data_IF_575337134532
#
_entry.id   IF_575337134532
#
_cell.length_a   1.000
_cell.length_b   1.000
_cell.length_c   1.000
_cell.angle_alpha   90.00
_cell.angle_beta   90.00
_cell.angle_gamma   90.00
#
_symmetry.space_group_name_H-M   'P 1'
#
loop_
_entity.id
_entity.type
_entity.pdbx_description
1 polymer ?
#
# COMPACT_ATOMS: atom_id res chain seq x y z
N UNK A 1 -15.49 -3.58 43.20
CA UNK A 1 -14.37 -2.46 43.61
C UNK A 1 -13.46 -3.50 43.53
N UNK A 2 -13.43 -4.58 44.74
CA UNK A 2 -11.87 -5.12 44.85
C UNK A 2 -11.52 -6.14 44.15
N UNK A 3 -12.62 -6.75 43.06
CA UNK A 3 -11.91 -7.43 41.85
C UNK A 3 -11.44 -6.78 40.60
N UNK A 4 -11.31 -5.26 40.74
CA UNK A 4 -10.55 -4.58 39.95
C UNK A 4 -9.02 -4.64 39.82
N UNK A 5 -8.80 -4.66 41.69
CA UNK A 5 -7.51 -4.12 41.98
C UNK A 5 -6.62 -5.30 41.73
N UNK A 6 -7.52 -6.71 41.77
CA UNK A 6 -6.67 -7.85 41.95
C UNK A 6 -6.56 -8.33 40.65
N UNK A 7 -7.34 -7.83 39.31
CA UNK A 7 -6.76 -8.21 37.76
C UNK A 7 -5.53 -6.86 37.56
N UNK A 8 -5.94 -6.07 37.97
CA UNK A 8 -4.67 -5.03 37.79
C UNK A 8 -3.22 -5.69 38.45
N UNK A 9 -3.27 -6.11 39.89
CA UNK A 9 -2.53 -6.89 40.40
C UNK A 9 -1.92 -7.68 39.78
N UNK A 10 -2.54 -8.59 39.03
CA UNK A 10 -2.02 -10.11 38.37
C UNK A 10 -1.84 -9.31 37.17
N UNK A 11 -2.15 -8.40 36.64
CA UNK A 11 -1.86 -8.03 35.32
C UNK A 11 -0.30 -7.20 35.37
N UNK A 12 0.48 -6.79 36.32
CA UNK A 12 1.44 -6.23 37.06
C UNK A 12 2.55 -7.36 37.32
N UNK A 13 2.08 -8.44 38.30
CA UNK A 13 3.23 -9.38 38.49
C UNK A 13 3.26 -10.43 36.84
N UNK A 14 2.23 -10.30 36.54
CA UNK A 14 2.94 -11.15 35.16
C UNK A 14 3.73 -9.82 34.41
N UNK A 15 3.15 -9.03 34.23
CA UNK A 15 4.69 -8.26 33.17
C UNK A 15 5.80 -8.17 33.88
N UNK A 16 6.16 -8.09 35.36
CA UNK A 16 7.11 -8.44 36.21
C UNK A 16 7.81 -9.73 35.48
N UNK A 17 7.19 -10.99 35.97
CA UNK A 17 7.72 -12.42 35.03
C UNK A 17 8.23 -11.95 34.24
N UNK A 18 6.99 -11.67 32.90
CA UNK A 18 7.39 -11.55 31.96
C UNK A 18 9.12 -10.42 31.79
N UNK A 19 9.01 -9.45 32.20
CA UNK A 19 10.17 -8.79 32.07
C UNK A 19 11.58 -9.43 32.36
N UNK A 20 11.65 -10.18 33.70
CA UNK A 20 12.32 -10.61 34.07
C UNK A 20 12.74 -12.25 33.73
N UNK A 21 11.81 -13.14 32.44
CA UNK A 21 12.22 -13.84 32.06
C UNK A 21 13.00 -13.48 30.47
N UNK A 22 12.43 -12.43 29.98
CA UNK A 22 12.89 -11.44 28.74
C UNK A 22 14.76 -11.03 29.08
N UNK A 23 14.67 -10.70 30.27
CA UNK A 23 16.08 -10.46 30.86
C UNK A 23 16.73 -11.78 30.96
N UNK A 24 16.62 -12.59 31.43
CA UNK A 24 17.65 -14.28 31.25
C UNK A 24 17.92 -14.16 29.46
N UNK A 25 16.88 -14.07 28.08
CA UNK A 25 16.96 -14.58 27.25
C UNK A 25 18.08 -12.97 26.42
N UNK A 26 17.95 -12.38 27.06
CA UNK A 26 18.84 -10.95 26.43
C UNK A 26 20.37 -11.52 26.81
N UNK A 27 20.81 -12.78 27.42
CA UNK A 27 22.15 -12.74 27.73
C UNK A 27 23.02 -13.44 26.27
N UNK A 28 22.34 -13.85 25.45
CA UNK A 28 23.48 -14.53 24.40
C UNK A 28 22.93 -13.95 22.98
N UNK A 29 24.38 -14.19 21.97
CA UNK A 29 24.78 -13.77 20.81
C UNK A 29 24.24 -12.40 19.95
N UNK A 30 24.18 -11.59 19.59
CA UNK A 30 23.61 -10.73 18.93
C UNK A 30 23.40 -10.32 17.48
N UNK A 31 23.04 -11.52 16.66
CA UNK A 31 22.42 -11.90 15.33
C UNK A 31 21.30 -11.64 15.06
N UNK A 32 20.85 -11.04 14.07
CA UNK A 32 19.59 -10.43 13.26
C UNK A 32 18.82 -10.93 13.18
N UNK A 33 18.93 -12.52 13.53
CA UNK A 33 17.99 -13.64 12.90
C UNK A 33 17.54 -14.26 14.36
N UNK A 34 18.57 -14.34 15.82
CA UNK A 34 17.72 -15.04 16.67
C UNK A 34 16.69 -14.69 17.21
N UNK A 35 16.31 -15.37 18.08
CA UNK A 35 14.96 -15.92 19.32
C UNK A 35 14.92 -14.62 20.26
N UNK A 36 16.48 -14.18 20.38
CA UNK A 36 16.51 -12.67 21.15
C UNK A 36 16.37 -11.58 20.58
N UNK A 37 16.19 -11.63 19.29
CA UNK A 37 16.34 -9.93 18.49
C UNK A 37 14.69 -10.05 18.28
N UNK A 38 13.86 -11.06 18.25
CA UNK A 38 12.22 -11.03 18.24
C UNK A 38 11.80 -10.98 19.55
N UNK A 39 12.35 -11.46 21.06
CA UNK A 39 11.59 -11.21 21.98
C UNK A 39 12.28 -10.17 22.38
N UNK A 40 13.65 -9.15 21.96
CA UNK A 40 13.76 -7.87 22.59
C UNK A 40 13.05 -6.73 21.70
N UNK A 41 12.72 -7.37 20.80
CA UNK A 41 11.86 -6.21 19.82
C UNK A 41 10.32 -6.25 19.91
N UNK A 42 10.22 -7.55 20.53
CA UNK A 42 8.75 -7.54 21.29
C UNK A 42 8.42 -6.85 22.51
N UNK A 43 9.28 -6.98 22.89
CA UNK A 43 9.66 -6.27 24.48
C UNK A 43 9.68 -4.71 24.33
N UNK A 44 10.40 -4.56 23.61
CA UNK A 44 10.62 -2.70 23.38
C UNK A 44 9.29 -2.54 22.64
N UNK A 45 8.34 -2.92 21.79
CA UNK A 45 7.05 -2.49 21.37
C UNK A 45 6.28 -2.54 22.58
N UNK A 46 6.32 -3.28 23.74
CA UNK A 46 5.33 -3.17 25.02
C UNK A 46 5.47 -1.98 25.97
N UNK A 47 6.18 -1.52 25.82
CA UNK A 47 7.03 -0.47 26.21
C UNK A 47 6.77 1.42 25.76
N UNK A 48 6.94 1.38 24.58
CA UNK A 48 6.03 2.23 23.85
C UNK A 48 4.42 2.29 24.00
N UNK A 49 4.06 2.27 25.44
CA UNK A 49 2.48 2.92 25.89
C UNK A 49 1.74 4.34 25.69
N UNK A 50 0.82 4.37 24.73
CA UNK A 50 -0.29 4.68 24.70
C UNK A 50 -1.03 4.59 23.76
N UNK A 51 -2.24 3.98 24.37
CA UNK A 51 -3.40 3.48 23.16
C UNK A 51 -3.41 4.44 21.68
N UNK A 52 -2.66 3.88 20.46
CA UNK A 52 -2.45 4.77 19.72
C UNK A 52 -3.94 4.42 18.96
N UNK A 53 -4.00 5.76 18.34
CA UNK A 53 -5.95 5.81 17.97
C UNK A 53 -5.47 5.81 16.14
N UNK A 54 -5.58 3.95 16.46
CA UNK A 54 -5.56 3.61 14.68
C UNK A 54 -6.87 4.24 13.93
N UNK A 55 -7.76 4.78 14.54
CA UNK A 55 -8.74 5.81 13.48
C UNK A 55 -8.17 6.30 12.10
N UNK A 56 -7.18 7.10 12.53
CA UNK A 56 -6.62 7.59 11.63
C UNK A 56 -6.01 6.89 10.12
N UNK A 57 -5.61 6.00 10.50
CA UNK A 57 -5.08 4.69 9.71
C UNK A 57 -6.23 5.00 8.34
N UNK A 58 -7.21 4.78 8.48
CA UNK A 58 -8.52 4.96 7.15
C UNK A 58 -9.04 6.10 6.78
N UNK A 59 -8.56 7.46 7.26
CA UNK A 59 -9.22 8.74 7.50
C UNK A 59 -9.15 8.66 5.62
N UNK A 60 -10.03 9.09 5.01
CA UNK A 60 -10.75 9.08 3.50
C UNK A 60 -11.08 10.49 3.24
N UNK A 61 -10.61 11.42 2.62
CA UNK A 61 -11.72 12.15 1.75
C UNK A 61 -12.92 11.72 0.97
N UNK A 62 -14.18 12.00 0.94
CA UNK A 62 -15.34 11.24 0.33
C UNK A 62 -14.42 11.28 -1.19
N UNK A 63 -15.03 10.17 -2.33
CA UNK A 63 -15.06 10.55 -3.66
C UNK A 63 -15.42 11.32 -4.36
N UNK A 64 -16.45 12.33 -3.53
CA UNK A 64 -17.86 12.94 -4.07
C UNK A 64 -16.83 14.00 -5.38
N UNK A 65 -15.81 14.14 -5.18
CA UNK A 65 -15.02 14.95 -6.23
C UNK A 65 -14.98 14.96 -7.08
N UNK A 66 -15.10 15.83 -8.21
CA UNK A 66 -14.53 14.74 -10.27
C UNK A 66 -12.69 15.07 -9.96
N UNK A 67 -12.45 13.98 -9.28
CA UNK A 67 -11.01 13.10 -9.07
C UNK A 67 -10.79 12.62 -10.45
N UNK A 68 -11.54 12.96 -11.56
CA UNK A 68 -10.89 12.45 -12.79
C UNK A 68 -9.21 13.04 -13.79
N UNK A 69 -9.81 14.36 -13.81
CA UNK A 69 -8.68 15.42 -14.36
C UNK A 69 -8.26 16.69 -13.59
N UNK A 70 -7.14 16.96 -14.05
CA UNK A 70 -7.03 17.81 -13.88
C UNK A 70 -6.24 19.17 -14.88
N UNK A 71 -6.77 20.22 -15.45
CA UNK A 71 -5.69 20.97 -15.93
C UNK A 71 -4.16 20.59 -16.13
N UNK A 72 -3.56 20.82 -16.78
CA UNK A 72 -2.13 21.14 -16.52
C UNK A 72 -1.47 22.22 -15.62
N UNK A 73 -2.23 23.76 -16.05
CA UNK A 73 -1.79 24.74 -15.47
C UNK A 73 -2.36 24.24 -13.61
N UNK A 74 -3.07 23.44 -13.39
CA UNK A 74 -3.20 23.52 -11.99
C UNK A 74 -2.36 22.19 -11.34
N UNK A 75 -1.35 21.69 -12.07
CA UNK A 75 -0.05 20.89 -11.17
C UNK A 75 0.99 22.32 -11.23
N UNK A 76 1.13 23.52 -10.83
CA UNK A 76 1.91 24.17 -10.75
C UNK A 76 2.92 24.64 -11.66
N UNK A 77 4.13 25.10 -10.88
CA UNK A 77 5.24 25.38 -11.32
C UNK A 77 5.75 24.42 -12.74
N UNK A 78 5.83 24.64 -13.39
CA UNK A 78 6.64 23.76 -15.00
C UNK A 78 7.77 23.04 -14.40
N UNK A 79 7.80 21.99 -15.16
CA UNK A 79 9.25 20.95 -14.62
C UNK A 79 10.66 21.54 -14.99
N UNK A 80 11.11 21.94 -13.84
CA UNK A 80 12.35 22.20 -14.61
C UNK A 80 13.72 20.98 -14.70
N UNK A 81 13.29 20.21 -14.29
CA UNK A 81 13.95 18.55 -14.67
C UNK A 81 13.37 17.52 -14.83
N UNK A 82 13.33 16.58 -15.85
CA UNK A 82 12.96 15.53 -16.14
C UNK A 82 13.34 14.19 -15.30
N UNK A 83 13.08 13.45 -14.04
CA UNK A 83 13.43 11.88 -13.38
C UNK A 83 14.09 11.31 -14.59
N UNK A 84 15.42 10.76 -14.11
CA UNK A 84 16.18 9.82 -14.99
C UNK A 84 15.70 8.30 -14.26
N UNK A 85 15.61 8.35 -13.35
CA UNK A 85 15.49 7.27 -12.50
C UNK A 85 13.98 6.22 -12.59
N UNK A 86 13.03 6.70 -13.39
CA UNK A 86 11.83 6.25 -13.75
C UNK A 86 11.77 5.12 -14.79
N UNK A 87 11.29 4.03 -15.25
CA UNK A 87 11.63 3.69 -16.38
C UNK A 87 10.67 4.27 -17.93
N UNK A 88 9.80 5.46 -16.52
CA UNK A 88 9.23 6.24 -17.72
C UNK A 88 9.97 7.73 -17.70
N UNK A 89 9.58 8.58 -18.87
CA UNK A 89 10.07 9.83 -18.03
C UNK A 89 9.11 10.55 -17.36
N UNK A 90 9.43 10.82 -16.24
CA UNK A 90 8.37 11.62 -15.46
C UNK A 90 8.86 13.12 -14.93
N UNK A 91 7.90 14.23 -15.42
CA UNK A 91 8.13 15.53 -15.08
C UNK A 91 7.18 15.75 -13.66
N UNK A 92 8.22 16.41 -12.86
CA UNK A 92 7.66 16.58 -11.49
C UNK A 92 7.17 18.54 -11.20
N UNK A 93 6.00 18.30 -11.36
CA UNK A 93 5.22 19.62 -10.93
C UNK A 93 5.28 20.39 -9.94
N UNK A 94 5.77 21.50 -9.10
CA UNK A 94 5.54 21.66 -7.77
C UNK A 94 4.11 23.13 -7.92
N UNK A 95 3.30 22.16 -6.90
CA UNK A 95 2.13 23.42 -6.89
C UNK A 95 2.74 24.05 -5.11
N UNK A 96 1.55 24.75 -4.73
CA UNK A 96 1.71 25.78 -3.81
C UNK A 96 2.06 24.63 -2.50
N UNK A 97 1.43 23.78 -2.27
CA UNK A 97 1.50 22.42 -0.98
C UNK A 97 1.61 21.57 -1.50
N UNK A 98 2.00 21.16 -2.52
CA UNK A 98 2.13 19.32 -3.15
C UNK A 98 2.93 19.39 -4.27
N UNK A 99 3.88 18.08 -4.63
CA UNK A 99 4.22 17.71 -5.61
C UNK A 99 3.23 16.70 -6.66
N UNK A 100 3.55 17.18 -7.64
CA UNK A 100 2.80 16.55 -9.03
C UNK A 100 3.69 15.95 -9.93
N UNK A 101 3.57 14.11 -10.23
CA UNK A 101 4.06 13.41 -10.55
C UNK A 101 4.00 13.06 -12.39
N UNK A 102 3.82 13.39 -13.16
CA UNK A 102 3.63 13.51 -14.35
C UNK A 102 3.71 12.56 -14.93
N UNK A 103 3.37 11.58 -16.02
CA UNK A 103 4.06 10.78 -17.06
C UNK A 103 2.85 11.42 -18.28
N UNK A 104 4.02 11.99 -19.11
CA UNK A 104 3.02 12.05 -20.65
C UNK A 104 2.74 11.13 -21.26
N UNK A 105 1.59 11.62 -22.46
CA UNK A 105 1.42 10.62 -23.26
C UNK A 105 1.86 11.39 -24.76
N UNK A 106 2.61 10.80 -25.25
CA UNK A 106 3.12 10.79 -26.84
C UNK A 106 2.24 10.65 -27.63
N UNK A 107 1.21 11.88 -28.06
CA UNK A 107 0.25 12.11 -29.28
C UNK A 107 0.53 11.58 -30.44
N UNK A 108 1.90 11.54 -30.83
CA UNK A 108 2.50 10.95 -32.02
C UNK A 108 2.40 9.25 -32.05
N UNK A 109 2.42 8.74 -30.84
CA UNK A 109 2.43 7.58 -30.25
C UNK A 109 1.20 6.61 -31.13
N UNK A 110 1.90 5.16 -31.31
CA UNK A 110 0.67 4.41 -31.76
C UNK A 110 0.31 3.88 -30.40
N UNK A 111 0.67 4.01 -29.29
CA UNK A 111 0.54 3.25 -28.13
C UNK A 111 -0.45 4.50 -27.51
N UNK A 112 -0.41 5.58 -27.98
CA UNK A 112 -1.47 7.24 -27.44
C UNK A 112 -2.79 6.95 -26.83
N UNK A 113 -3.40 5.97 -27.92
CA UNK A 113 -5.18 5.37 -27.10
C UNK A 113 -4.48 4.89 -25.95
N UNK A 114 -4.41 3.62 -25.90
CA UNK A 114 -3.62 2.54 -24.62
C UNK A 114 -2.73 3.18 -23.87
N UNK A 115 -2.40 4.07 -23.61
CA UNK A 115 -2.03 4.87 -22.51
C UNK A 115 -3.24 5.48 -22.17
N UNK A 116 -4.06 6.25 -22.98
CA UNK A 116 -5.47 7.24 -21.93
C UNK A 116 -5.99 5.98 -21.77
N UNK A 117 -6.12 4.50 -22.19
CA UNK A 117 -6.98 3.41 -21.54
C UNK A 117 -6.90 3.32 -20.12
N UNK A 118 -4.98 3.13 -19.97
CA UNK A 118 -4.51 2.76 -19.30
C UNK A 118 -4.76 3.80 -17.76
N UNK A 119 -4.25 4.98 -18.34
CA UNK A 119 -4.54 6.08 -17.52
C UNK A 119 -5.85 5.70 -17.01
N UNK A 120 -6.93 5.86 -16.98
CA UNK A 120 -8.10 5.83 -16.96
C UNK A 120 -8.80 4.83 -15.87
N UNK A 121 -7.99 3.73 -15.92
CA UNK A 121 -7.91 2.57 -15.49
C UNK A 121 -7.35 2.33 -14.28
N UNK A 122 -5.73 3.42 -14.38
CA UNK A 122 -5.17 3.70 -12.97
C UNK A 122 -6.15 4.82 -12.18
N UNK A 123 -6.57 6.02 -12.70
CA UNK A 123 -7.26 6.35 -11.68
C UNK A 123 -8.10 5.67 -11.31
N UNK A 124 -8.61 4.66 -11.78
CA UNK A 124 -9.94 4.28 -11.16
C UNK A 124 -9.47 2.78 -9.42
N UNK A 125 -8.59 2.56 -9.77
CA UNK A 125 -7.26 1.62 -9.38
C UNK A 125 -6.62 2.57 -8.51
N UNK A 126 -6.17 3.89 -8.14
CA UNK A 126 -5.92 4.74 -7.19
C UNK A 126 -7.24 5.26 -6.11
N UNK A 127 -8.12 5.44 -6.77
CA UNK A 127 -9.66 5.37 -5.86
C UNK A 127 -10.05 4.61 -5.10
N UNK A 128 -9.85 3.06 -5.59
CA UNK A 128 -9.65 1.46 -5.16
C UNK A 128 -8.78 1.81 -4.00
N UNK A 129 -7.65 2.34 -4.36
CA UNK A 129 -6.60 2.25 -2.72
C UNK A 129 -7.13 3.50 -2.01
N UNK A 130 -7.42 4.40 -2.42
CA UNK A 130 -7.78 5.67 -1.48
C UNK A 130 -8.92 5.18 -0.55
N UNK A 131 -9.74 4.66 -1.41
CA UNK A 131 -10.70 3.21 -0.89
C UNK A 131 -10.57 2.87 0.40
N UNK A 132 -9.66 2.01 0.13
CA UNK A 132 -9.05 0.61 1.67
C UNK A 132 -8.02 1.56 2.37
N UNK A 133 -7.04 2.03 2.16
CA UNK A 133 -6.33 3.03 3.14
C UNK A 133 -6.25 4.80 3.10
N UNK A 134 -7.11 4.76 2.61
CA UNK A 134 -7.92 6.83 2.85
C UNK A 134 -6.30 7.50 1.97
N UNK A 135 -6.31 8.41 2.50
CA UNK A 135 -5.27 9.91 2.07
C UNK A 135 -3.82 9.25 1.96
N UNK A 136 -3.33 7.39 2.82
CA UNK A 136 -2.34 7.18 2.76
C UNK A 136 -1.94 6.85 1.15
N UNK A 137 -3.13 6.23 -0.03
CA UNK A 137 -2.58 6.23 -0.98
C UNK A 137 -2.65 7.36 -1.74
N UNK A 138 -1.56 7.53 -3.21
CA UNK A 138 -1.59 8.49 -3.75
C UNK A 138 -2.66 8.51 -4.51
N UNK A 139 -3.15 10.05 -5.12
CA UNK A 139 -4.25 10.08 -6.42
C UNK A 139 -3.58 10.29 -7.16
N UNK A 140 -4.08 9.35 -8.05
CA UNK A 140 -3.95 9.59 -9.83
C UNK A 140 -5.07 10.43 -10.82
N UNK A 141 -5.17 11.13 -11.76
CA UNK A 141 -5.62 12.10 -12.55
C UNK A 141 -4.94 12.42 -13.57
N UNK A 142 -5.75 12.44 -14.42
CA UNK A 142 -5.75 12.50 -16.10
C UNK A 142 -5.08 14.03 -16.22
N UNK A 143 -3.93 14.39 -16.84
CA UNK A 143 -3.84 15.66 -17.14
C UNK A 143 -4.25 16.21 -18.38
N UNK A 144 -4.80 17.29 -17.92
CA UNK A 144 -5.59 17.52 -19.62
C UNK A 144 -4.73 18.90 -20.16
N UNK A 145 -4.67 19.43 -21.14
CA UNK A 145 -4.59 20.61 -21.73
C UNK A 145 -5.36 21.26 -23.18
N UNK A 146 -5.82 22.15 -23.44
CA UNK A 146 -6.86 22.78 -24.00
C UNK A 146 -7.42 21.88 -24.71
N UNK A 147 -8.49 21.06 -23.59
CA UNK A 147 -9.37 20.29 -23.78
C UNK A 147 -8.56 18.29 -24.20
N UNK A 148 -7.61 18.45 -24.46
CA UNK A 148 -6.99 17.30 -24.96
C UNK A 148 -6.02 16.65 -23.51
N UNK A 149 -6.04 15.23 -23.28
CA UNK A 149 -5.45 14.18 -22.42
C UNK A 149 -4.25 14.11 -22.88
N UNK A 150 -3.11 14.92 -21.97
CA UNK A 150 -1.76 14.99 -22.72
C UNK A 150 -0.66 13.88 -21.74
N UNK A 151 -1.08 13.56 -20.73
CA UNK A 151 -0.66 12.46 -19.61
C UNK A 151 -1.91 12.09 -18.48
N UNK A 152 -0.82 11.41 -17.29
CA UNK A 152 -1.43 11.11 -15.94
C UNK A 152 -0.58 11.59 -15.08
N UNK A 153 -0.73 12.37 -13.98
CA UNK A 153 -0.20 12.55 -13.03
C UNK A 153 -0.73 11.94 -11.73
N UNK A 154 0.40 12.04 -10.38
CA UNK A 154 -0.16 11.38 -9.09
C UNK A 154 0.75 12.62 -8.13
N UNK A 155 -0.61 12.73 -7.35
CA UNK A 155 0.21 13.46 -6.20
C UNK A 155 0.76 12.91 -5.33
N UNK A 156 2.27 13.79 -4.97
CA UNK A 156 2.69 12.98 -4.02
C UNK A 156 2.66 13.22 -2.59
N UNK A 157 2.50 12.02 -2.06
CA UNK A 157 2.55 11.82 -0.59
C UNK A 157 3.41 12.93 0.30
N UNK A 158 3.08 13.68 1.69
CA UNK A 158 3.45 14.51 2.38
C UNK A 158 4.49 13.79 3.09
N UNK A 159 5.82 14.41 3.09
CA UNK A 159 7.35 13.56 3.35
C UNK A 159 7.51 12.59 2.92
N UNK A 160 6.95 11.91 2.05
CA UNK A 160 6.80 10.54 1.72
C UNK A 160 8.44 9.89 0.99
N UNK A 161 9.16 9.40 1.96
CA UNK A 161 10.35 8.30 2.07
C UNK A 161 9.79 7.00 1.75
N UNK A 162 10.57 6.56 0.16
CA UNK A 162 10.64 4.96 0.17
C UNK A 162 11.38 4.22 1.01
N UNK A 163 10.29 2.94 1.01
CA UNK A 163 10.77 1.94 1.70
C UNK A 163 12.40 1.47 2.02
N UNK A 164 12.91 1.27 0.61
CA UNK A 164 14.43 1.31 0.57
C UNK A 164 15.34 2.00 0.81
N UNK A 165 14.48 3.59 1.37
CA UNK A 165 15.76 4.38 1.97
C UNK A 165 15.65 4.48 2.94
N UNK A 166 14.50 3.88 4.38
CA UNK A 166 14.45 4.31 5.35
C UNK A 166 14.96 3.64 6.14
N UNK A 167 15.52 4.40 7.30
CA UNK A 167 16.75 3.50 8.44
C UNK A 167 15.63 2.32 9.24
N UNK A 168 16.15 1.56 10.21
CA UNK A 168 15.39 0.73 10.59
C UNK A 168 14.57 1.04 11.73
N UNK A 169 15.13 2.62 12.54
CA UNK A 169 14.43 3.18 13.40
C UNK A 169 13.12 3.43 12.89
N UNK A 170 13.00 4.16 12.08
CA UNK A 170 11.92 4.73 10.71
C UNK A 170 10.94 3.59 10.79
N UNK A 171 11.38 2.23 10.08
CA UNK A 171 10.58 1.22 9.53
C UNK A 171 9.98 1.13 11.19
N UNK A 172 10.36 1.04 12.48
CA UNK A 172 9.98 0.22 13.51
C UNK A 172 8.74 1.51 14.31
N UNK A 173 8.95 2.36 13.67
CA UNK A 173 7.86 4.02 14.43
C UNK A 173 7.47 4.12 13.27
N UNK A 174 7.03 3.68 12.02
CA UNK A 174 6.18 3.80 10.99
C UNK A 174 5.02 3.01 11.34
N UNK A 175 3.32 3.86 11.15
CA UNK A 175 2.40 2.91 11.45
C UNK A 175 1.67 2.54 9.88
N UNK A 176 0.71 1.01 10.11
CA UNK A 176 0.06 1.09 9.30
C UNK A 176 0.45 0.26 7.81
N UNK A 177 1.80 -0.63 7.88
CA UNK A 177 2.40 -1.10 6.74
C UNK A 177 1.27 -2.76 6.62
N UNK A 178 0.70 -3.27 8.31
CA UNK A 178 0.39 -4.53 7.48
C UNK A 178 -1.21 -4.22 7.05
N UNK A 179 -1.79 -3.46 7.43
CA UNK A 179 -2.83 -3.08 6.44
C UNK A 179 -3.20 -3.00 5.28
N UNK A 180 -1.51 -1.86 4.46
CA UNK A 180 -1.14 -2.37 3.04
C UNK A 180 -1.23 -3.70 2.86
N UNK A 181 -0.70 -4.85 3.30
CA UNK A 181 -0.40 -5.53 3.06
C UNK A 181 -1.98 -7.06 2.93
N UNK A 182 -2.53 -6.83 3.64
CA UNK A 182 -3.44 -7.54 3.52
C UNK A 182 -4.54 -6.73 2.11
N UNK A 183 -4.59 -5.41 1.83
CA UNK A 183 -4.87 -5.29 0.40
C UNK A 183 -3.86 -5.71 -0.45
N UNK A 184 -2.80 -5.30 -0.22
CA UNK A 184 -2.01 -5.90 -1.43
C UNK A 184 -2.60 -7.21 -2.23
N UNK A 185 -2.94 -8.32 -1.12
CA UNK A 185 -3.31 -9.95 -1.15
C UNK A 185 -4.26 -9.55 -2.34
N UNK A 186 -5.26 -9.11 -1.43
CA UNK A 186 -6.94 -8.58 -2.34
C UNK A 186 -6.69 -8.33 -3.05
N UNK A 187 -5.86 -7.05 -3.51
CA UNK A 187 -5.97 -6.76 -4.65
C UNK A 187 -5.01 -7.35 -6.03
N UNK A 188 -4.36 -8.56 -5.72
CA UNK A 188 -3.44 -9.23 -6.45
C UNK A 188 -2.39 -8.25 -6.67
N UNK A 189 -1.63 -7.83 -5.82
CA UNK A 189 -0.43 -6.89 -6.59
C UNK A 189 0.78 -7.75 -5.99
N UNK A 190 1.08 -8.16 -7.03
CA UNK A 190 2.35 -9.28 -6.76
C UNK A 190 3.70 -8.61 -7.14
N UNK A 191 3.58 -7.08 -7.67
CA UNK A 191 4.47 -6.08 -8.01
C UNK A 191 4.75 -5.14 -6.68
N UNK A 192 4.63 -5.71 -5.41
CA UNK A 192 4.55 -4.84 -4.29
C UNK A 192 5.97 -4.16 -4.28
N UNK A 193 7.16 -3.58 -4.81
CA UNK A 193 8.25 -4.09 -4.19
C UNK A 193 8.67 -2.11 -3.13
N UNK A 194 10.14 -2.36 -2.76
CA UNK A 194 10.54 -1.19 -1.59
C UNK A 194 10.13 0.27 -2.05
N UNK A 195 9.99 0.54 -3.51
CA UNK A 195 9.82 1.77 -4.10
C UNK A 195 8.32 2.65 -4.21
N UNK A 196 7.57 1.24 -4.14
CA UNK A 196 5.93 1.53 -4.01
C UNK A 196 4.83 1.99 -2.73
N UNK A 197 6.00 1.59 -1.82
CA UNK A 197 5.34 2.09 -0.46
C UNK A 197 6.41 2.86 0.63
N UNK A 198 6.39 3.40 1.80
CA UNK A 198 7.25 4.17 2.25
C UNK A 198 6.40 5.22 3.42
N UNK A 199 7.42 5.60 4.05
CA UNK A 199 7.02 6.72 5.02
C UNK A 199 6.40 8.03 4.63
N UNK A 200 4.88 8.49 5.38
CA UNK A 200 4.53 9.28 4.94
C UNK A 200 3.96 10.08 5.98
N UNK A 201 3.69 11.43 6.06
CA UNK A 201 2.35 12.07 6.99
C UNK A 201 1.42 12.83 6.94
N UNK A 202 0.29 12.68 7.47
CA UNK A 202 -0.96 13.91 7.59
C UNK A 202 -0.35 15.21 7.59
N UNK A 203 -1.27 16.05 7.42
CA UNK A 203 -1.04 17.26 8.30
C UNK A 203 -0.89 17.89 9.53
N UNK A 204 -0.42 18.02 10.07
CA UNK A 204 -0.18 18.80 11.63
C UNK A 204 -0.65 17.42 12.23
N UNK A 205 -0.11 16.35 11.47
CA UNK A 205 0.31 14.94 12.51
C UNK A 205 1.91 14.68 12.79
N UNK A 206 2.27 14.61 14.15
CA UNK A 206 3.23 13.94 14.67
C UNK A 206 3.48 12.71 14.22
N UNK A 207 2.66 11.60 14.47
CA UNK A 207 2.72 10.28 13.54
C UNK A 207 3.37 10.21 12.54
N UNK A 208 4.14 9.17 11.90
CA UNK A 208 4.18 8.77 10.68
C UNK A 208 3.51 7.28 10.33
N UNK A 209 3.06 7.23 8.98
CA UNK A 209 2.46 6.31 8.65
C UNK A 209 2.82 5.48 6.69
N UNK A 210 2.88 4.41 7.32
CA UNK A 210 2.85 3.85 5.60
C UNK A 210 2.11 4.11 4.51
N UNK A 211 2.44 4.83 3.55
CA UNK A 211 1.75 5.05 2.42
C UNK A 211 2.20 4.13 1.50
N UNK A 212 1.45 4.19 0.21
CA UNK A 212 1.25 3.10 -1.43
C UNK A 212 1.38 4.59 -2.07
N UNK A 213 2.12 4.00 -3.32
CA UNK A 213 1.94 4.70 -4.12
C UNK A 213 2.48 4.10 -5.65
N UNK A 214 2.39 4.35 -7.03
CA UNK A 214 2.33 3.70 -8.12
C UNK A 214 1.77 2.61 -8.05
N UNK A 215 0.40 2.92 -9.65
CA UNK A 215 -0.69 2.39 -9.17
C UNK A 215 -0.85 1.55 -10.51
N UNK A 216 0.31 1.69 -11.50
CA UNK A 216 -0.08 1.22 -12.76
C UNK A 216 0.53 -0.13 -13.09
N UNK A 217 0.92 -0.81 -12.45
CA UNK A 217 1.44 -2.69 -12.73
C UNK A 217 -0.05 -3.33 -12.79
N UNK A 218 -0.85 -3.52 -12.25
CA UNK A 218 -1.88 -4.23 -12.42
C UNK A 218 -2.46 -3.65 -13.57
N UNK A 219 -2.67 -2.25 -13.65
CA UNK A 219 -3.53 -1.92 -15.17
C UNK A 219 -2.77 -2.47 -16.57
N UNK A 220 -1.29 -2.50 -16.01
CA UNK A 220 -0.39 -3.06 -17.44
C UNK A 220 -0.48 -4.63 -17.17
N UNK A 221 -1.35 -5.32 -16.30
CA UNK A 221 -0.81 -6.53 -16.23
C UNK A 221 -2.25 -7.42 -15.96
N UNK A 222 -3.26 -6.50 -16.07
CA UNK A 222 -4.48 -6.92 -15.98
C UNK A 222 -5.02 -8.06 -16.91
N UNK A 223 -4.72 -7.67 -18.34
CA UNK A 223 -4.96 -9.27 -19.51
C UNK A 223 -4.43 -10.69 -18.59
N UNK A 224 -3.32 -10.36 -18.16
CA UNK A 224 -3.04 -11.85 -17.53
C UNK A 224 -3.70 -12.08 -16.02
N UNK A 225 -3.28 -10.73 -15.26
CA UNK A 225 -3.90 -10.75 -13.76
C UNK A 225 -5.19 -11.37 -13.58
N UNK A 226 -6.38 -11.14 -14.47
CA UNK A 226 -7.83 -11.10 -13.90
C UNK A 226 -8.16 -12.72 -14.65
N UNK A 227 -7.00 -13.21 -15.48
CA UNK A 227 -7.31 -14.71 -15.66
C UNK A 227 -6.68 -15.46 -14.72
N UNK A 228 -6.12 -15.15 -13.75
CA UNK A 228 -5.31 -15.90 -12.84
C UNK A 228 -6.32 -16.04 -11.82
N UNK A 229 -6.96 -17.18 -11.43
CA UNK A 229 -7.02 -17.28 -10.03
C UNK A 229 -6.91 -17.61 -9.56
N UNK A 230 -5.85 -18.53 -9.56
CA UNK A 230 -5.02 -19.42 -8.96
C UNK A 230 -3.91 -18.73 -7.31
N UNK A 231 -3.73 -17.77 -7.90
CA UNK A 231 -2.39 -17.38 -7.39
C UNK A 231 -2.76 -16.41 -6.08
N UNK A 232 -3.70 -15.50 -6.55
CA UNK A 232 -4.44 -14.85 -5.24
C UNK A 232 -5.95 -15.24 -4.64
N UNK A 233 -5.95 -16.06 -3.91
CA UNK A 233 -7.30 -17.23 -3.86
C UNK A 233 -7.66 -15.99 -2.54
N UNK A 234 -9.02 -15.85 -2.68
CA UNK A 234 -10.22 -14.97 -1.48
C UNK A 234 -9.91 -16.14 -0.35
N UNK A 235 -10.37 -17.66 -0.35
CA UNK A 235 -10.41 -18.72 0.39
C UNK A 235 -9.20 -18.85 1.25
N UNK A 236 -7.93 -18.56 1.16
CA UNK A 236 -6.53 -18.47 1.54
C UNK A 236 -6.68 -17.47 2.27
N UNK A 237 -6.72 -16.21 1.74
CA UNK A 237 -6.74 -15.23 2.58
C UNK A 237 -7.64 -14.97 3.60
N UNK A 238 -8.58 -15.53 3.40
CA UNK A 238 -10.49 -15.73 4.12
C UNK A 238 -9.85 -16.79 5.70
N UNK A 239 -9.41 -17.82 5.61
CA UNK A 239 -8.96 -18.19 6.47
C UNK A 239 -8.09 -17.73 7.51
N UNK A 240 -6.95 -17.12 6.40
CA UNK A 240 -5.69 -16.59 7.82
C UNK A 240 -6.53 -15.72 8.34
N UNK A 241 -7.56 -14.58 7.80
CA UNK A 241 -7.85 -13.54 8.63
C UNK A 241 -9.08 -13.99 9.17
N UNK A 242 -9.75 -14.97 9.23
CA UNK A 242 -10.26 -15.88 10.29
C UNK A 242 -9.67 -15.75 11.38
N UNK A 243 -8.58 -16.62 10.91
CA UNK A 243 -7.51 -17.83 12.39
C UNK A 243 -7.01 -16.29 12.74
N UNK A 244 -7.03 -15.07 12.69
CA UNK A 244 -6.00 -13.64 13.01
C UNK A 244 -4.63 -14.16 12.82
N UNK A 245 -4.15 -14.78 12.33
CA UNK A 245 -2.26 -15.49 12.44
C UNK A 245 -2.17 -14.71 11.51
N UNK A 246 -1.14 -13.46 11.42
CA UNK A 246 -0.24 -12.97 10.73
C UNK A 246 0.92 -13.35 10.52
N UNK A 247 1.31 -14.16 11.25
CA UNK A 247 2.21 -15.24 10.53
C UNK A 247 1.90 -16.23 9.63
N UNK A 248 0.92 -16.73 9.10
CA UNK A 248 0.49 -17.19 8.21
C UNK A 248 0.03 -16.54 7.01
N UNK A 249 -0.60 -14.84 7.35
CA UNK A 249 -0.64 -14.58 6.05
C UNK A 249 0.50 -14.00 5.61
N UNK A 250 2.00 -13.65 6.46
CA UNK A 250 2.92 -13.19 5.65
C UNK A 250 3.58 -14.39 4.75
N UNK A 251 3.34 -15.55 5.55
CA UNK A 251 3.44 -16.87 4.26
C UNK A 251 2.91 -17.23 3.16
N UNK A 252 1.36 -16.63 3.06
CA UNK A 252 0.38 -16.40 2.48
C UNK A 252 0.91 -15.46 1.16
N UNK A 253 1.30 -14.45 1.63
CA UNK A 253 1.86 -13.07 0.87
C UNK A 253 3.14 -13.76 -0.01
N UNK A 254 4.20 -14.08 1.03
CA UNK A 254 5.36 -14.53 0.50
C UNK A 254 5.40 -15.43 -0.61
N UNK A 255 3.90 -16.52 -0.35
CA UNK A 255 4.16 -17.61 -1.78
C UNK A 255 3.60 -16.86 -2.94
N UNK A 256 2.89 -15.97 -3.12
CA UNK A 256 2.12 -15.06 -3.95
C UNK A 256 2.40 -14.14 -5.11
N UNK A 257 3.15 -13.24 -4.11
CA UNK A 257 3.41 -11.74 -4.56
C UNK A 257 5.00 -11.92 -5.06
N UNK A 258 5.45 -11.63 -6.43
CA UNK A 258 6.94 -11.36 -6.43
C UNK A 258 8.03 -10.24 -5.70
N UNK A 259 6.99 -9.37 -5.44
CA UNK A 259 7.73 -8.40 -4.25
C UNK A 259 7.27 -8.20 -3.28
N UNK A 260 7.33 -8.65 -1.66
CA UNK A 260 6.86 -7.85 -1.02
C UNK A 260 8.10 -7.77 0.39
N UNK A 261 8.03 -7.06 1.52
CA UNK A 261 9.07 -6.75 2.71
C UNK A 261 9.40 -8.10 3.37
N UNK A 262 8.80 -9.19 2.90
CA UNK A 262 8.89 -10.61 3.99
C UNK A 262 9.55 -11.79 2.93
N UNK A 263 9.82 -11.30 1.91
CA UNK A 263 10.39 -12.73 1.05
C UNK A 263 11.98 -11.68 0.38
N UNK A 264 12.86 -11.78 0.38
CA UNK A 264 14.38 -11.86 -0.29
C UNK A 264 14.24 -11.81 -1.65
N UNK A 265 13.24 -12.24 -2.36
CA UNK A 265 12.88 -12.43 -3.96
C UNK A 265 13.64 -13.63 -4.11
N UNK A 266 13.21 -14.19 -5.34
CA UNK A 266 13.94 -15.18 -6.14
C UNK A 266 15.38 -14.91 -6.13
N UNK A 267 16.11 -15.93 -6.15
CA UNK A 267 18.09 -15.85 -6.60
C UNK A 267 17.81 -15.32 -7.68
N UNK A 268 17.55 -15.50 -8.84
CA UNK A 268 17.47 -15.00 -10.65
C UNK A 268 17.18 -13.19 -10.19
N UNK A 269 15.44 -13.36 -10.03
CA UNK A 269 15.14 -11.99 -9.83
C UNK A 269 16.28 -11.13 -9.10
N UNK A 270 17.09 -11.33 -8.02
CA UNK A 270 17.88 -10.33 -7.11
C UNK A 270 19.03 -10.52 -8.27
N UNK A 271 19.44 -11.16 -8.78
CA UNK A 271 20.97 -11.51 -9.76
C UNK A 271 20.48 -10.14 -10.85
N UNK A 272 19.72 -10.24 -11.31
CA UNK A 272 19.05 -9.74 -12.89
C UNK A 272 18.88 -8.19 -11.76
N UNK A 273 18.45 -7.77 -11.21
CA UNK A 273 18.06 -6.48 -10.42
C UNK A 273 19.18 -6.07 -10.09
N UNK A 274 20.37 -6.68 -9.69
CA UNK A 274 21.51 -6.14 -8.99
C UNK A 274 22.63 -5.89 -10.70
N UNK A 275 22.66 -7.18 -11.44
CA UNK A 275 23.43 -6.70 -12.81
C UNK A 275 22.53 -4.98 -13.90
N UNK A 276 21.45 -4.55 -13.70
CA UNK A 276 20.86 -3.94 -14.05
C UNK A 276 20.78 -2.62 -13.30
N UNK A 277 20.81 -2.69 -11.91
CA UNK A 277 21.46 -1.01 -11.26
C UNK A 277 22.80 -1.22 -11.56
N UNK A 278 23.98 -1.93 -11.88
CA UNK A 278 25.29 -1.72 -11.72
C UNK A 278 25.41 -1.25 -13.47
N UNK A 279 24.52 -1.75 -14.35
CA UNK A 279 24.42 -1.66 -15.70
C UNK A 279 23.55 -0.40 -16.54
N UNK A 280 22.75 0.59 -15.51
CA UNK A 280 21.69 1.03 -15.65
C UNK A 280 21.86 2.19 -14.73
N UNK A 281 21.45 3.81 -15.00
CA UNK A 281 20.87 4.50 -13.23
C UNK A 281 19.46 3.92 -12.80
N UNK A 282 18.77 2.41 -13.21
CA UNK A 282 17.99 1.85 -12.45
C UNK A 282 17.63 1.12 -11.61
N UNK A 283 17.86 1.67 -10.06
CA UNK A 283 17.49 1.04 -9.25
C UNK A 283 16.96 -0.28 -8.75
N UNK A 284 17.71 -1.30 -7.78
CA UNK A 284 17.46 -2.38 -7.59
C UNK A 284 15.94 -1.92 -6.51
N UNK A 285 15.40 -2.94 -6.88
CA UNK A 285 13.93 -2.94 -6.82
C UNK A 285 13.41 -4.14 -5.74
N UNK A 286 14.24 -5.44 -5.69
CA UNK A 286 14.32 -5.84 -4.79
C UNK A 286 14.32 -6.03 -3.43
N UNK A 287 13.83 -6.76 -2.07
CA UNK A 287 14.14 -6.74 -0.76
C UNK A 287 15.51 -7.68 -0.62
N UNK A 288 16.13 -7.37 0.25
CA UNK A 288 17.29 -7.77 0.43
C UNK A 288 17.11 -8.78 1.75
N UNK A 289 17.55 -10.22 1.82
CA UNK A 289 17.68 -10.93 2.94
C UNK A 289 17.60 -10.58 4.00
N UNK A 290 18.16 -9.25 4.66
CA UNK A 290 18.60 -9.08 5.77
C UNK A 290 17.23 -8.16 5.98
N UNK A 291 16.73 -6.97 5.01
CA UNK A 291 15.85 -6.50 5.30
C UNK A 291 14.01 -7.37 5.71
N UNK A 292 14.46 -8.82 4.79
CA UNK A 292 13.37 -9.68 4.84
C UNK A 292 13.33 -10.35 6.26
N UNK A 293 14.56 -10.52 6.84
CA UNK A 293 14.83 -11.30 7.91
C UNK A 293 14.32 -9.77 9.49
N UNK A 294 14.83 -8.75 8.68
CA UNK A 294 14.46 -7.97 9.85
C UNK A 294 13.06 -7.23 9.90
N UNK A 295 12.43 -7.44 8.86
CA UNK A 295 10.63 -7.52 8.47
C UNK A 295 10.10 -8.49 9.26
N UNK A 296 10.90 -9.60 9.21
CA UNK A 296 9.90 -10.73 10.03
C UNK A 296 10.12 -10.92 11.55
N UNK A 297 11.34 -10.29 11.80
CA UNK A 297 11.88 -9.97 13.14
C UNK A 297 11.32 -9.28 14.21
N UNK A 298 10.35 -8.21 13.41
CA UNK A 298 9.78 -7.16 13.66
C UNK A 298 7.85 -7.47 13.31
N UNK A 299 7.51 -8.40 12.93
CA UNK A 299 6.13 -8.95 12.81
C UNK A 299 5.40 -9.11 13.89
N UNK A 300 5.81 -9.42 14.89
CA UNK A 300 4.79 -10.17 16.29
C UNK A 300 5.01 -8.87 17.08
N UNK A 301 5.13 -7.72 16.92
CA UNK A 301 4.45 -6.98 17.82
C UNK A 301 3.12 -6.29 18.21
N UNK A 302 3.11 -6.12 19.16
CA UNK A 302 1.26 -5.99 19.71
C UNK A 302 0.83 -5.03 18.64
N UNK A 303 1.42 -3.54 17.95
CA UNK A 303 0.76 -2.94 17.36
C UNK A 303 0.32 -3.24 15.61
N UNK A 304 1.21 -4.46 15.24
CA UNK A 304 0.92 -5.19 14.22
C UNK A 304 -0.09 -6.09 14.31
N UNK A 305 -0.45 -6.65 15.04
CA UNK A 305 -1.73 -7.70 15.43
C UNK A 305 -2.86 -6.84 16.04
N UNK A 306 -2.93 -5.90 16.23
CA UNK A 306 -3.91 -4.98 16.38
C UNK A 306 -4.26 -4.14 15.45
N UNK A 307 -2.87 -3.87 14.64
CA UNK A 307 -3.63 -3.32 13.12
C UNK A 307 -4.33 -4.27 12.46
N UNK A 308 -3.43 -5.55 12.42
CA UNK A 308 -4.15 -6.79 11.64
C UNK A 308 -5.69 -6.65 11.95
N UNK A 309 -5.73 -7.25 13.12
CA UNK A 309 -7.24 -7.31 13.95
C UNK A 309 -8.42 -5.97 13.24
N UNK A 310 -7.41 -5.28 13.58
CA UNK A 310 -8.41 -3.56 13.39
C UNK A 310 -8.49 -3.21 11.74
N UNK A 311 -7.93 -3.78 10.78
CA UNK A 311 -8.07 -4.35 9.17
C UNK A 311 -9.06 -5.54 8.84
N UNK A 312 -9.22 -6.58 10.11
CA UNK A 312 -10.56 -7.36 9.49
C UNK A 312 -11.58 -6.52 9.68
N UNK A 313 -11.97 -6.00 10.78
CA UNK A 313 -13.13 -4.92 11.23
C UNK A 313 -13.23 -4.05 9.92
N UNK A 314 -12.00 -3.48 9.41
CA UNK A 314 -12.31 -2.24 8.67
C UNK A 314 -13.31 -2.92 7.05
N UNK A 315 -12.44 -4.01 6.89
CA UNK A 315 -12.55 -5.17 5.59
C UNK A 315 -14.20 -5.22 5.69
N UNK A 316 -14.80 -5.55 7.30
CA UNK A 316 -16.17 -5.56 6.96
C UNK A 316 -17.10 -4.24 6.83
N UNK A 317 -16.64 -3.49 7.77
CA UNK A 317 -17.22 -2.10 7.54
C UNK A 317 -17.40 -1.34 6.25
N UNK A 318 -16.19 -1.38 5.24
CA UNK A 318 -16.30 -1.13 3.83
C UNK A 318 -16.94 -2.43 3.17
N UNK A 319 -17.02 -3.35 3.00
CA UNK A 319 -17.83 -4.13 2.53
C UNK A 319 -19.16 -3.76 2.25
N UNK A 320 -19.90 -3.60 3.52
CA UNK A 320 -21.68 -2.97 3.98
C UNK A 320 -21.66 -1.90 3.00
N UNK A 321 -20.69 -1.09 3.22
CA UNK A 321 -21.03 0.40 2.54
C UNK A 321 -20.27 0.40 1.35
N UNK A 322 -19.64 -0.51 0.19
CA UNK A 322 -19.25 -0.65 -1.11
C UNK A 322 -19.95 -0.09 -2.45
N UNK A 323 -20.97 -0.38 -2.34
CA UNK A 323 -21.52 0.17 -3.28
C UNK A 323 -22.08 1.51 -3.33
N UNK A 324 -21.97 2.03 -2.32
CA UNK A 324 -22.45 3.61 -1.73
C UNK A 324 -21.51 4.42 -2.15
N UNK A 325 -20.57 4.09 -1.10
CA UNK A 325 -19.25 4.74 -0.87
C UNK A 325 -17.98 4.11 -1.74
N UNK A 326 -17.88 3.49 -3.06
CA UNK A 326 -17.07 2.96 -4.00
C UNK A 326 -17.60 3.00 -5.42
N UNK A 327 -18.33 2.02 -5.69
CA UNK A 327 -18.83 1.30 -6.82
C UNK A 327 -19.82 2.37 -7.57
N UNK A 328 -20.87 3.20 -6.65
CA UNK A 328 -21.91 4.43 -7.29
C UNK A 328 -20.88 5.39 -7.98
N UNK A 329 -20.49 6.16 -6.62
CA UNK A 329 -19.40 6.93 -7.51
C UNK A 329 -18.76 6.78 -8.38
N UNK A 330 -17.92 5.97 -8.58
CA UNK A 330 -16.73 5.90 -9.53
C UNK A 330 -17.56 5.11 -11.45
N UNK A 331 -18.41 4.88 -11.02
CA UNK A 331 -19.50 4.65 -12.03
C UNK A 331 -20.07 5.96 -12.85
N UNK A 332 -20.37 6.46 -11.64
CA UNK A 332 -21.09 7.73 -12.18
C UNK A 332 -19.90 8.71 -12.52
N UNK A 333 -18.31 8.64 -12.23
CA UNK A 333 -17.30 9.60 -12.57
C UNK A 333 -17.02 8.98 -14.13
N UNK A 334 -17.15 7.81 -14.00
CA UNK A 334 -16.47 7.31 -15.21
C UNK A 334 -17.22 7.29 -16.92
N UNK A 335 -18.88 6.95 -16.03
CA UNK A 335 -19.93 7.95 -17.04
C UNK A 335 -19.95 9.35 -17.63
N UNK A 336 -19.88 9.83 -16.81
CA UNK A 336 -19.82 11.73 -16.41
C UNK A 336 -18.22 11.99 -17.55
N UNK A 337 -17.13 11.46 -17.17
CA UNK A 337 -15.44 11.45 -17.82
C UNK A 337 -16.14 10.92 -19.47
N UNK A 338 -17.02 10.01 -19.81
CA UNK A 338 -17.34 9.01 -20.90
C UNK A 338 -18.14 10.30 -21.94
N UNK A 339 -19.09 11.46 -21.25
CA UNK A 339 -19.58 12.33 -21.85
C UNK A 339 -19.13 13.48 -22.08
N UNK A 340 -17.80 13.22 -21.46
CA UNK A 340 -17.30 14.74 -21.78
C UNK A 340 -16.23 14.93 -23.03
N UNK A 341 -15.73 13.42 -22.75
CA UNK A 341 -14.19 12.86 -23.91
C UNK A 341 -15.07 12.09 -24.71
N UNK A 342 -16.11 12.11 -25.71
CA UNK A 342 -16.49 11.27 -26.74
C UNK A 342 -15.42 10.68 -27.57
N UNK A 343 -15.27 9.18 -27.80
CA UNK A 343 -13.95 8.35 -28.02
C UNK A 343 -13.36 7.62 -27.01
N UNK A 344 -12.99 8.24 -26.01
CA UNK A 344 -12.49 7.31 -24.55
C UNK A 344 -13.02 6.16 -24.81
N UNK A 345 -12.09 4.64 -23.90
CA UNK A 345 -12.84 3.64 -23.65
C UNK A 345 -12.91 3.46 -22.07
N UNK A 346 -13.60 3.10 -21.47
CA UNK A 346 -13.81 3.11 -20.30
C UNK A 346 -13.78 1.36 -19.52
N UNK A 347 -14.00 0.61 -20.91
CA UNK A 347 -14.03 -0.97 -20.35
C UNK A 347 -13.24 -1.15 -19.46
N UNK A 348 -11.96 -1.11 -19.55
CA UNK A 348 -10.79 -1.51 -18.92
C UNK A 348 -10.97 -1.43 -17.15
N UNK A 349 -11.62 -0.35 -17.00
CA UNK A 349 -11.25 0.35 -15.98
C UNK A 349 -12.31 0.00 -15.24
N UNK A 350 -13.88 -0.45 -15.80
CA UNK A 350 -15.35 -0.47 -15.43
C UNK A 350 -14.85 -2.30 -15.15
N UNK A 351 -13.81 -3.19 -15.75
CA UNK A 351 -13.58 -4.51 -15.88
C UNK A 351 -12.76 -4.33 -14.21
N UNK A 352 -11.81 -3.70 -14.21
CA UNK A 352 -10.88 -3.57 -12.93
C UNK A 352 -11.99 -3.49 -11.73
N UNK A 353 -12.46 -2.22 -11.56
CA UNK A 353 -13.35 -2.55 -10.75
C UNK A 353 -14.71 -3.19 -10.33
N UNK A 354 -15.10 -3.59 -11.58
CA UNK A 354 -16.26 -5.10 -11.07
C UNK A 354 -15.56 -6.28 -10.69
N UNK A 355 -14.03 -6.53 -10.66
CA UNK A 355 -13.57 -7.51 -10.21
C UNK A 355 -13.43 -7.51 -8.52
N UNK A 356 -12.81 -6.17 -8.49
CA UNK A 356 -12.21 -5.83 -7.14
C UNK A 356 -13.20 -5.32 -5.77
N UNK A 357 -14.66 -5.12 -6.29
CA UNK A 357 -16.02 -5.22 -5.95
C UNK A 357 -16.55 -6.82 -5.67
N UNK A 358 -16.37 -7.81 -7.01
CA UNK A 358 -16.69 -8.92 -6.95
C UNK A 358 -15.57 -9.84 -5.35
N UNK A 359 -14.16 -9.10 -5.47
CA UNK A 359 -13.79 -9.86 -4.68
C UNK A 359 -13.70 -9.48 -3.14
N UNK A 360 -13.89 -8.54 -2.93
CA UNK A 360 -14.84 -7.89 -1.39
C UNK A 360 -15.71 -8.58 -1.31
N UNK A 361 -16.65 -8.65 -2.06
CA UNK A 361 -17.86 -9.18 -1.93
C UNK A 361 -17.53 -10.83 -1.15
N UNK A 362 -16.90 -11.32 -2.11
CA UNK A 362 -16.42 -12.64 -1.80
C UNK A 362 -15.48 -12.68 -0.33
N UNK A 363 -14.92 -12.21 -0.29
CA UNK A 363 -14.29 -12.19 1.19
C UNK A 363 -15.14 -11.71 2.34
N UNK A 364 -15.98 -10.72 2.28
CA UNK A 364 -17.38 -10.32 3.16
C UNK A 364 -18.18 -11.66 3.57
N UNK A 365 -18.33 -12.75 2.88
CA UNK A 365 -18.60 -13.44 2.81
C UNK A 365 -18.19 -14.91 3.37
N UNK A 366 -17.03 -14.92 3.40
CA UNK A 366 -16.17 -15.91 3.67
C UNK A 366 -16.01 -15.66 4.91
N UNK A 367 -16.04 -14.15 5.48
CA UNK A 367 -15.52 -13.98 6.51
C UNK A 367 -16.53 -13.60 7.81
N UNK A 368 -17.78 -13.74 7.17
CA UNK A 368 -18.97 -14.60 8.26
C UNK A 368 -18.95 -15.48 8.24
#
# INVERSE_FOLDING_TARGET
MALDAQNITRSKKDQEHIKKEAKILIGGNNTTSSLRTYVNNAYKSIKKREEQNTSVLFKSTNIDNDLFTCEESQLGEAPKKVSKTSAHEIKVYRGDNNLFFMKPFNQSSREYQKNIDNGIAEVVYAQIWRYLIGERASESRLVTKNGNIIGICSKGLKGFTEYGKMTNQDKLDTKGLISILVFVYLLMEDDFHIFNYGQMSFENDKDKYFGKIDHDYIVDKWNILSKDSTKFKISELSKVLKSKNLASFINLLSANSRFNPASGNDFMLRAAHTARAKMSSRKKTTTSRSQAAFFRSNLATRDNVNEFDKTINTIKQRCNNLENDLSKPLKKQLANFKGKYPGVKTDKAEQILTFFIQRMQTLKNELN
#
